data_IF_059924196441
#
_entry.id   IF_059924196441
#
_cell.length_a   1.000
_cell.length_b   1.000
_cell.length_c   1.000
_cell.angle_alpha   90.00
_cell.angle_beta   90.00
_cell.angle_gamma   90.00
#
_symmetry.space_group_name_H-M   'P 1'
#
loop_
_entity.id
_entity.type
_entity.pdbx_description
1 polymer ?
#
# COMPACT_ATOMS: atom_id res chain seq x y z
N UNK A 1 -18.99 -3.19 8.50
CA UNK A 1 -17.67 -1.83 8.73
C UNK A 1 -16.62 -2.09 7.31
N UNK A 2 -16.38 -1.31 6.79
CA UNK A 2 -15.14 -0.85 6.06
C UNK A 2 -13.45 -1.17 6.48
N UNK A 3 -13.46 -2.51 6.67
CA UNK A 3 -11.82 -2.69 7.44
C UNK A 3 -11.35 -3.28 6.21
N UNK A 4 -9.97 -2.89 6.30
CA UNK A 4 -8.55 -3.26 5.50
C UNK A 4 -7.74 -3.44 6.46
N UNK A 5 -6.76 -4.49 5.70
CA UNK A 5 -5.56 -4.65 6.42
C UNK A 5 -4.36 -4.06 5.40
N UNK A 6 -3.31 -3.91 5.60
CA UNK A 6 -2.29 -3.57 4.89
C UNK A 6 -0.79 -4.19 5.01
N UNK A 7 -0.31 -5.00 4.64
CA UNK A 7 0.97 -5.89 4.04
C UNK A 7 2.22 -4.73 3.28
N UNK A 8 3.07 -4.69 4.20
CA UNK A 8 3.94 -3.98 3.70
C UNK A 8 5.40 -4.86 3.45
N UNK A 9 6.17 -5.39 1.87
CA UNK A 9 7.23 -5.74 2.21
C UNK A 9 8.46 -4.64 1.51
N UNK A 10 9.03 -5.01 2.47
CA UNK A 10 10.51 -4.50 1.86
C UNK A 10 11.44 -4.72 0.86
N UNK A 11 11.65 -3.76 0.32
CA UNK A 11 12.63 -4.70 -0.84
C UNK A 11 14.32 -4.09 -0.45
N UNK A 12 15.35 -5.44 -0.50
CA UNK A 12 16.28 -5.18 0.56
C UNK A 12 17.19 -4.16 -0.87
N UNK A 13 17.88 -3.09 0.05
CA UNK A 13 18.81 -2.65 -0.87
C UNK A 13 18.27 -0.79 -1.10
N UNK A 14 17.06 -0.90 -1.04
CA UNK A 14 16.82 0.70 -1.54
C UNK A 14 15.20 0.70 -0.31
N UNK A 15 14.93 1.70 0.10
CA UNK A 15 14.11 2.32 1.04
C UNK A 15 12.44 2.54 0.53
N UNK A 16 12.40 1.01 -0.54
CA UNK A 16 11.59 1.07 -1.51
C UNK A 16 10.32 -0.32 -0.38
N UNK A 17 9.69 0.02 -0.55
CA UNK A 17 8.10 -0.87 0.19
C UNK A 17 6.97 -0.99 -1.42
N UNK A 18 6.64 -2.13 -1.07
CA UNK A 18 5.27 -2.46 -1.78
C UNK A 18 4.05 -3.08 -0.86
N UNK A 19 3.01 -2.50 -1.40
CA UNK A 19 2.01 -2.74 -0.47
C UNK A 19 0.98 -3.64 -1.33
N UNK A 20 0.15 -4.75 -0.30
CA UNK A 20 -0.57 -5.14 -0.37
C UNK A 20 -1.99 -4.97 0.73
N UNK A 21 -2.85 -4.89 -0.07
CA UNK A 21 -4.52 -4.78 0.83
C UNK A 21 -5.14 -5.88 1.04
N UNK A 22 -5.95 -5.95 1.54
CA UNK A 22 -7.37 -6.33 2.01
C UNK A 22 -8.53 -6.23 1.68
N UNK A 23 -9.33 -6.15 1.61
CA UNK A 23 -10.82 -5.35 1.55
C UNK A 23 -11.26 -4.54 0.80
N UNK A 24 -9.90 -4.18 -0.15
CA UNK A 24 -9.54 -2.91 -1.25
C UNK A 24 -9.65 -3.99 -2.55
N UNK A 25 -10.39 -3.78 -3.85
CA UNK A 25 -9.92 -4.15 -5.02
C UNK A 25 -8.88 -3.45 -5.18
N UNK A 26 -7.94 -3.76 -6.33
CA UNK A 26 -6.56 -3.74 -6.46
C UNK A 26 -6.72 -1.97 -7.67
N UNK A 27 -7.83 -1.78 -7.69
CA UNK A 27 -8.12 -0.16 -8.77
C UNK A 27 -8.29 0.62 -7.18
N UNK A 28 -8.62 0.23 -6.32
CA UNK A 28 -8.73 1.27 -5.16
C UNK A 28 -7.62 1.51 -4.00
N UNK A 29 -7.13 0.55 -4.44
CA UNK A 29 -5.67 0.44 -3.25
C UNK A 29 -4.77 1.22 -3.84
N UNK A 30 -4.68 0.81 -5.73
CA UNK A 30 -3.85 2.08 -6.66
C UNK A 30 -4.61 3.79 -6.64
N UNK A 31 -5.99 3.83 -6.71
CA UNK A 31 -6.42 5.39 -6.62
C UNK A 31 -5.74 5.87 -4.98
N UNK A 32 -5.95 5.50 -3.70
CA UNK A 32 -5.51 5.82 -2.31
C UNK A 32 -3.86 5.93 -2.67
N UNK A 33 -3.48 5.16 -3.05
CA UNK A 33 -2.11 4.44 -2.98
C UNK A 33 -0.98 6.31 -3.73
N UNK A 34 -2.02 6.31 -5.20
CA UNK A 34 -1.82 7.74 -5.78
C UNK A 34 -1.88 8.64 -5.24
N UNK A 35 -2.66 9.21 -4.35
CA UNK A 35 -2.52 10.13 -3.29
C UNK A 35 -1.81 10.19 -2.74
N UNK A 36 -1.06 9.66 -2.10
CA UNK A 36 -0.12 9.11 -1.74
C UNK A 36 1.40 9.10 -1.94
N UNK A 37 1.56 9.73 -3.24
CA UNK A 37 2.97 9.80 -3.96
C UNK A 37 3.38 8.01 -4.52
N UNK A 38 2.34 6.87 -4.20
CA UNK A 38 3.26 5.58 -4.77
C UNK A 38 2.87 5.38 -5.87
N UNK A 39 3.90 4.50 -6.80
CA UNK A 39 3.83 4.63 -8.11
C UNK A 39 3.21 2.81 -8.24
N UNK A 40 2.65 2.40 -9.37
CA UNK A 40 2.33 1.56 -10.11
C UNK A 40 3.90 0.72 -10.99
N UNK A 41 3.96 -0.14 -10.54
CA UNK A 41 5.26 -1.10 -10.95
C UNK A 41 4.54 -2.65 -11.40
N UNK A 42 5.37 -3.22 -12.17
CA UNK A 42 5.64 -5.34 -12.45
C UNK A 42 6.62 -5.14 -11.52
N UNK A 43 6.83 -6.22 -10.64
CA UNK A 43 7.43 -7.13 -10.83
C UNK A 43 8.29 -7.74 -11.68
N UNK A 44 9.09 -8.72 -11.43
CA UNK A 44 10.69 -9.51 -11.98
C UNK A 44 8.99 -10.79 -12.96
N UNK A 45 8.22 -11.28 -12.03
CA UNK A 45 6.92 -12.08 -12.56
C UNK A 45 6.00 -11.42 -13.40
N UNK A 46 6.36 -10.14 -14.01
CA UNK A 46 5.42 -9.06 -14.54
C UNK A 46 3.99 -8.71 -13.73
N UNK A 47 3.56 -9.36 -12.38
CA UNK A 47 3.01 -8.92 -11.54
C UNK A 47 2.77 -7.45 -11.00
N UNK A 48 1.62 -6.84 -10.94
CA UNK A 48 1.30 -5.62 -11.12
C UNK A 48 1.74 -5.46 -9.42
N UNK A 49 2.56 -4.35 -8.92
CA UNK A 49 2.48 -4.29 -7.71
C UNK A 49 2.82 -2.76 -7.56
N UNK A 50 2.73 -2.17 -5.87
CA UNK A 50 2.28 -0.80 -5.78
C UNK A 50 3.54 -0.56 -4.86
N UNK A 51 4.61 0.23 -5.21
CA UNK A 51 5.61 0.57 -4.70
C UNK A 51 5.48 2.15 -3.75
N UNK A 52 6.18 2.35 -2.75
CA UNK A 52 6.23 3.84 -2.39
C UNK A 52 7.58 3.71 -1.44
N UNK A 53 7.62 4.33 -0.51
CA UNK A 53 8.80 4.64 0.64
C UNK A 53 8.25 4.27 1.63
N UNK A 54 9.33 4.50 2.49
CA UNK A 54 8.56 4.48 4.47
C UNK A 54 8.28 6.02 4.60
N UNK A 55 8.56 6.94 4.09
CA UNK A 55 7.93 7.84 4.54
C UNK A 55 6.38 8.41 3.65
N UNK A 56 6.03 7.56 3.00
CA UNK A 56 4.69 7.87 1.91
C UNK A 56 3.45 6.65 2.88
N UNK A 57 3.98 5.77 3.82
CA UNK A 57 3.01 5.04 4.14
C UNK A 57 1.91 5.84 4.68
N UNK A 58 2.52 6.67 5.72
CA UNK A 58 1.57 7.51 6.74
C UNK A 58 0.55 8.21 5.76
N UNK A 59 0.77 8.56 4.79
CA UNK A 59 -0.20 9.17 3.72
C UNK A 59 -1.48 7.94 3.11
N UNK A 60 -0.97 7.45 2.75
CA UNK A 60 -1.89 5.91 2.42
C UNK A 60 -2.59 5.41 3.41
N UNK A 61 -1.79 5.15 4.61
CA UNK A 61 -3.20 5.43 6.09
C UNK A 61 -3.83 6.20 6.22
N UNK A 62 -3.86 7.69 6.01
CA UNK A 62 -4.32 8.90 5.85
C UNK A 62 -5.52 8.88 5.04
N UNK A 63 -4.99 8.67 3.83
CA UNK A 63 -5.85 9.04 2.57
C UNK A 63 -6.90 7.47 2.74
N UNK A 64 -6.82 6.23 3.62
CA UNK A 64 -7.88 5.45 3.81
C UNK A 64 -8.03 5.34 4.94
N UNK A 65 -7.86 6.06 6.04
CA UNK A 65 -8.76 6.52 6.96
C UNK A 65 -9.69 7.55 6.56
N UNK A 66 -9.41 8.50 6.02
CA UNK A 66 -10.30 10.31 5.00
C UNK A 66 -11.25 9.48 4.37
N UNK A 67 -11.46 8.41 3.62
CA UNK A 67 -12.00 7.52 3.03
C UNK A 67 -13.46 6.98 4.07
N UNK A 68 -13.27 6.62 4.96
CA UNK A 68 -13.74 6.11 5.82
C UNK A 68 -13.60 4.80 5.86
N UNK A 69 -12.28 4.07 5.90
CA UNK A 69 -11.68 2.70 6.02
C UNK A 69 -11.69 2.79 7.67
N UNK A 70 -11.23 1.59 8.53
CA UNK A 70 -10.91 0.81 9.08
C UNK A 70 -9.72 0.08 8.87
N UNK A 71 -8.39 0.72 9.79
CA UNK A 71 -6.94 0.11 9.49
C UNK A 71 -7.08 -1.23 10.70
N UNK A 72 -7.26 -2.57 10.46
CA UNK A 72 -7.07 -3.63 11.26
C UNK A 72 -6.19 -3.92 11.38
N UNK A 73 -4.80 -3.99 10.42
CA UNK A 73 -3.38 -4.67 10.63
C UNK A 73 -2.87 -3.70 9.77
N UNK A 74 -1.42 -3.53 10.16
CA UNK A 74 -0.25 -2.87 9.66
C UNK A 74 1.05 -3.50 9.38
N UNK A 75 1.17 -4.64 8.99
CA UNK A 75 2.40 -5.07 9.72
C UNK A 75 3.58 -5.11 8.12
N UNK A 76 4.85 -4.89 8.84
CA UNK A 76 5.95 -4.92 7.64
C UNK A 76 6.58 -6.29 7.58
N UNK A 77 7.07 -7.13 6.78
CA UNK A 77 7.45 -8.49 6.10
C UNK A 77 8.77 -7.92 5.75
N UNK A 78 10.04 -8.07 6.63
CA UNK A 78 11.52 -7.48 6.58
C UNK A 78 12.01 -8.18 5.43
#
# INVERSE_FOLDING_TARGET
MNQVWLMWRSHPGAEILSVEAGGLSRAQLRHYARQAGFLDFRDDDGDPVIVGTHAQRNGLRCALEAAGYEITDDAVLL
#
